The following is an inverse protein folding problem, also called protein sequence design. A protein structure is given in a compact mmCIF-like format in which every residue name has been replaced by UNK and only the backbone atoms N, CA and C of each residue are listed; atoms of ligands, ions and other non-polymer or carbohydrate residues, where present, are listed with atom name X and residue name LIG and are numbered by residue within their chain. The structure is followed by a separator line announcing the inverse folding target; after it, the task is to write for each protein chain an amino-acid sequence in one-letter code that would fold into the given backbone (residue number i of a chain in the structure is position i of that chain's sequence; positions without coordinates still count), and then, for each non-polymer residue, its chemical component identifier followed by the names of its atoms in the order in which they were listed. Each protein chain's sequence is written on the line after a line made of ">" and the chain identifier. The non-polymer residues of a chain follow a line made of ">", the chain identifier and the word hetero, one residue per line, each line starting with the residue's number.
data_IF_308617081831
#
_entry.id   IF_308617081831
#
_cell.length_a   1.000
_cell.length_b   1.000
_cell.length_c   1.000
_cell.angle_alpha   90.00
_cell.angle_beta   90.00
_cell.angle_gamma   90.00
#
_symmetry.space_group_name_H-M   'P 1'
#
loop_
_entity.id
_entity.type
_entity.pdbx_description
1 polymer ?
#
# COMPACT_ATOMS: atom_id res chain seq x y z
N UNK A 1 11.91 41.64 -3.25
CA UNK A 1 11.24 41.04 -2.58
C UNK A 1 11.25 39.36 -2.78
N UNK A 2 12.29 38.66 -1.88
CA UNK A 2 12.55 37.40 -2.18
C UNK A 2 12.26 36.68 -0.69
N UNK A 3 11.12 36.33 -0.78
CA UNK A 3 9.94 35.40 0.62
C UNK A 3 9.85 34.26 0.57
N UNK A 4 9.22 33.64 -0.81
CA UNK A 4 8.33 32.62 -1.15
C UNK A 4 9.42 31.60 -1.02
N UNK A 5 10.31 31.22 -0.92
CA UNK A 5 11.43 29.93 -1.21
C UNK A 5 11.76 29.55 -0.25
N UNK A 6 11.91 30.20 0.97
CA UNK A 6 12.07 29.39 2.53
C UNK A 6 10.82 29.01 2.78
N UNK A 7 9.86 28.99 2.69
CA UNK A 7 8.59 28.59 3.50
C UNK A 7 8.58 27.21 2.99
N UNK A 8 8.91 27.27 1.87
CA UNK A 8 8.54 25.17 0.81
C UNK A 8 9.61 24.43 1.58
N UNK A 9 10.84 24.92 2.14
CA UNK A 9 11.85 24.40 2.52
C UNK A 9 11.43 23.89 4.45
N UNK A 10 10.93 24.50 4.47
CA UNK A 10 10.55 24.79 6.15
C UNK A 10 9.23 23.47 6.48
N UNK A 11 8.52 23.31 5.33
CA UNK A 11 7.39 22.31 5.34
C UNK A 11 8.04 21.02 5.23
N UNK A 12 9.37 20.81 4.76
CA UNK A 12 9.85 19.24 4.22
C UNK A 12 10.98 19.04 5.56
N UNK A 13 11.17 19.54 6.27
CA UNK A 13 11.73 19.52 7.41
C UNK A 13 11.44 18.72 8.88
N UNK A 14 9.99 18.88 8.87
CA UNK A 14 8.71 18.99 10.10
C UNK A 14 8.19 17.66 9.75
N UNK A 15 8.75 16.17 9.13
CA UNK A 15 7.81 14.85 8.89
C UNK A 15 9.46 13.88 9.68
N UNK A 16 10.50 14.11 9.92
CA UNK A 16 11.71 13.27 10.45
C UNK A 16 11.53 13.47 11.54
N UNK A 17 10.93 13.12 12.64
CA UNK A 17 10.58 13.48 14.18
C UNK A 17 9.99 11.65 14.85
N UNK A 18 9.09 11.28 13.72
CA UNK A 18 8.66 9.99 14.52
C UNK A 18 9.33 8.87 14.20
N UNK A 19 10.86 8.84 13.98
CA UNK A 19 11.58 7.62 13.76
C UNK A 19 11.86 7.46 15.25
N UNK A 20 10.63 7.32 16.50
CA UNK A 20 11.83 6.66 17.46
C UNK A 20 10.30 5.27 17.38
N UNK A 21 11.12 4.39 16.84
CA UNK A 21 10.24 3.08 16.28
C UNK A 21 11.10 2.28 18.36
N UNK A 22 10.08 2.36 19.23
CA UNK A 22 10.14 1.77 20.54
C UNK A 22 9.55 0.91 20.31
N UNK A 23 10.53 -0.20 20.70
CA UNK A 23 10.46 -1.88 20.95
C UNK A 23 9.68 -2.23 21.64
N UNK A 24 8.26 -2.42 21.78
CA UNK A 24 7.70 -3.20 22.65
C UNK A 24 6.88 -4.22 22.67
N UNK A 25 7.19 -5.37 22.78
CA UNK A 25 6.64 -6.12 23.38
C UNK A 25 5.84 -7.53 22.43
N UNK A 26 6.37 -8.60 22.83
CA UNK A 26 5.56 -10.25 22.05
C UNK A 26 4.24 -10.00 21.80
N UNK A 27 3.66 -9.30 20.61
CA UNK A 27 2.61 -9.32 19.44
C UNK A 27 2.74 -10.76 19.15
N UNK A 28 1.95 -11.28 18.56
CA UNK A 28 1.81 -12.21 17.35
C UNK A 28 1.64 -11.00 16.22
N UNK A 29 2.80 -10.60 16.01
CA UNK A 29 2.97 -9.72 15.25
C UNK A 29 2.68 -9.99 13.60
N UNK A 30 1.45 -9.76 13.15
CA UNK A 30 1.44 -10.57 11.54
C UNK A 30 2.42 -9.13 10.49
N UNK A 31 3.70 -9.96 10.44
CA UNK A 31 4.86 -9.31 9.10
C UNK A 31 3.97 -9.66 8.00
N UNK A 32 3.63 -8.08 7.43
CA UNK A 32 3.36 -8.48 6.15
C UNK A 32 4.71 -7.83 5.69
N UNK A 33 5.46 -7.69 5.85
CA UNK A 33 6.60 -6.67 4.83
C UNK A 33 6.80 -6.94 3.54
N UNK A 34 7.03 -8.36 3.46
CA UNK A 34 7.46 -9.29 2.11
C UNK A 34 5.89 -9.26 1.22
N UNK A 35 4.75 -9.16 1.95
CA UNK A 35 3.32 -9.22 0.93
C UNK A 35 3.28 -7.20 0.47
N UNK A 36 3.73 -6.17 0.90
CA UNK A 36 4.48 -4.89 1.01
C UNK A 36 4.72 -5.10 0.12
N UNK A 37 5.97 -5.36 0.26
CA UNK A 37 6.39 -5.15 -0.70
C UNK A 37 6.88 -6.04 -2.26
N UNK A 38 6.14 -6.94 -1.66
CA UNK A 38 5.75 -7.82 -3.26
C UNK A 38 4.23 -6.83 -4.00
N UNK A 39 3.37 -6.62 -3.11
CA UNK A 39 2.86 -5.45 -3.60
C UNK A 39 3.07 -4.37 -4.95
N UNK A 40 4.05 -3.58 -4.00
CA UNK A 40 4.85 -2.60 -4.37
C UNK A 40 5.16 -2.69 -5.87
N UNK A 41 5.59 -3.82 -5.81
CA UNK A 41 6.62 -4.65 -6.73
C UNK A 41 5.71 -4.95 -8.39
N UNK A 42 4.43 -5.08 -8.04
CA UNK A 42 3.27 -5.87 -8.58
C UNK A 42 2.66 -3.83 -9.43
N UNK A 43 2.67 -3.09 -8.61
CA UNK A 43 2.30 -1.92 -8.82
C UNK A 43 2.71 -1.58 -9.43
N UNK A 44 4.22 -0.95 -9.08
CA UNK A 44 4.99 -0.76 -10.28
C UNK A 44 5.36 -1.41 -11.09
N UNK A 45 5.12 -2.43 -11.72
CA UNK A 45 5.31 -3.05 -13.01
C UNK A 45 4.02 -2.93 -13.83
N UNK A 46 2.51 -2.93 -13.08
CA UNK A 46 1.29 -2.24 -13.53
C UNK A 46 1.67 -0.95 -14.27
N UNK A 47 2.39 0.37 -13.39
CA UNK A 47 2.47 1.27 -13.90
C UNK A 47 3.48 1.90 -14.85
N UNK A 48 4.83 0.94 -15.42
CA UNK A 48 5.66 0.71 -15.64
C UNK A 48 5.83 0.19 -17.25
N UNK A 49 4.27 -0.50 -17.14
CA UNK A 49 3.98 -1.42 -18.23
C UNK A 49 2.33 -2.18 -18.05
N UNK A 50 1.25 -1.00 -18.45
CA UNK A 50 0.43 -1.37 -18.28
C UNK A 50 -1.01 -2.34 -19.12
N UNK A 51 -0.32 -3.83 -18.69
CA UNK A 51 -1.07 -4.63 -19.73
C UNK A 51 -2.04 -5.37 -19.05
N UNK A 52 -2.91 -6.17 -19.97
CA UNK A 52 -3.90 -6.96 -18.83
C UNK A 52 -3.17 -7.73 -18.20
N UNK A 53 -2.20 -8.38 -18.24
CA UNK A 53 -1.25 -9.34 -17.06
C UNK A 53 -0.67 -8.50 -15.91
N UNK A 54 -0.32 -7.35 -16.36
CA UNK A 54 0.35 -6.65 -15.47
C UNK A 54 -1.05 -6.55 -14.31
N UNK A 55 -1.98 -6.27 -14.97
CA UNK A 55 -3.14 -5.72 -13.86
C UNK A 55 -3.69 -6.56 -13.67
N UNK A 56 -3.71 -7.45 -13.92
CA UNK A 56 -4.02 -8.77 -13.48
C UNK A 56 -3.45 -9.65 -12.28
N UNK A 57 -2.13 -9.47 -12.58
CA UNK A 57 -1.41 -9.53 -11.53
C UNK A 57 -1.24 -8.93 -10.28
N UNK A 58 -1.68 -7.44 -10.19
CA UNK A 58 -1.58 -6.51 -9.64
C UNK A 58 -2.93 -6.77 -8.52
N UNK A 59 -4.55 -7.17 -9.25
CA UNK A 59 -5.40 -7.42 -9.01
C UNK A 59 -5.33 -8.71 -8.24
N UNK A 60 -4.99 -9.96 -8.84
CA UNK A 60 -4.92 -11.17 -8.40
C UNK A 60 -4.04 -10.65 -6.75
N UNK A 61 -3.03 -10.50 -6.53
CA UNK A 61 -2.33 -9.89 -5.75
C UNK A 61 -2.57 -9.10 -4.20
N UNK A 62 -3.39 -8.37 -4.63
CA UNK A 62 -4.22 -6.87 -3.73
C UNK A 62 -5.62 -8.07 -2.90
N UNK A 63 -6.24 -8.82 -3.97
CA UNK A 63 -6.80 -9.66 -3.31
C UNK A 63 -6.98 -10.74 -2.05
N UNK A 64 -5.31 -11.35 -2.55
CA UNK A 64 -4.19 -12.13 -1.67
C UNK A 64 -4.00 -11.43 -0.14
N UNK A 65 -3.30 -10.38 -0.20
CA UNK A 65 -3.00 -9.94 0.49
C UNK A 65 -3.84 -8.87 1.90
N UNK A 66 -5.12 -8.78 0.70
CA UNK A 66 -6.22 -8.20 1.91
C UNK A 66 -6.68 -9.20 2.39
N UNK A 67 -7.00 -10.04 2.03
CA UNK A 67 -7.49 -11.70 2.87
C UNK A 67 -6.59 -11.93 3.90
N UNK A 68 -5.13 -11.86 3.93
CA UNK A 68 -3.81 -12.32 4.55
C UNK A 68 -3.90 -10.95 5.47
N UNK A 69 -4.47 -9.64 5.72
CA UNK A 69 -4.46 -8.53 6.39
C UNK A 69 -5.32 -8.41 7.40
N UNK A 70 -7.10 -8.85 6.69
CA UNK A 70 -7.67 -8.95 7.58
C UNK A 70 -7.35 -10.19 8.92
N UNK A 71 -7.24 -11.10 8.51
CA UNK A 71 -6.51 -12.35 9.81
C UNK A 71 -5.31 -11.73 10.62
N UNK A 72 -5.20 -10.64 10.33
CA UNK A 72 -3.83 -10.52 11.43
C UNK A 72 -4.27 -9.12 11.29
N UNK A 73 -4.65 -8.42 11.60
CA UNK A 73 -4.44 -6.95 12.05
C UNK A 73 -5.76 -6.67 13.16
N UNK A 74 -6.83 -7.79 13.34
CA UNK A 74 -7.94 -7.85 14.10
C UNK A 74 -9.16 -6.87 13.61
N UNK A 75 -8.64 -6.01 13.16
CA UNK A 75 -9.39 -4.65 12.37
C UNK A 75 -11.34 -5.45 12.48
N UNK A 76 -12.23 -4.73 11.77
CA UNK A 76 -13.06 -5.50 11.72
C UNK A 76 -13.08 -5.79 9.83
N UNK A 77 -14.09 -7.23 9.70
CA UNK A 77 -14.23 -7.60 8.42
C UNK A 77 -14.70 -6.70 7.16
N UNK A 78 -15.31 -5.32 8.01
CA UNK A 78 -15.81 -4.48 7.07
C UNK A 78 -14.91 -3.41 6.33
N UNK A 79 -13.97 -3.37 7.40
CA UNK A 79 -12.95 -2.40 7.14
C UNK A 79 -12.16 -2.70 5.41
N UNK A 80 -11.93 -4.56 5.58
CA UNK A 80 -11.82 -4.82 4.87
C UNK A 80 -12.26 -5.02 3.18
N UNK A 81 -13.45 -5.17 3.83
CA UNK A 81 -14.77 -5.90 2.45
C UNK A 81 -14.57 -4.63 1.32
N UNK A 82 -14.45 -3.12 1.52
CA UNK A 82 -13.75 -2.46 0.93
C UNK A 82 -12.81 -2.52 0.19
N UNK A 83 -11.87 -2.77 0.45
CA UNK A 83 -10.78 -2.45 -0.21
C UNK A 83 -10.95 -4.31 -1.48
N UNK A 84 -11.62 -5.36 -0.68
CA UNK A 84 -11.72 -6.62 -1.53
C UNK A 84 -12.54 -6.16 -2.71
N UNK A 85 -13.66 -5.12 -2.57
CA UNK A 85 -14.74 -4.97 -3.58
C UNK A 85 -13.87 -4.33 -4.87
N UNK A 86 -12.95 -3.53 -4.75
CA UNK A 86 -11.84 -2.53 -5.02
C UNK A 86 -10.90 -3.48 -5.97
N UNK A 87 -10.77 -4.48 -6.37
CA UNK A 87 -9.97 -5.21 -6.69
C UNK A 87 -10.61 -6.33 -7.17
N UNK A 88 -11.86 -6.77 -6.84
CA UNK A 88 -13.01 -7.36 -7.65
C UNK A 88 -13.52 -7.02 -8.63
N UNK A 89 -13.93 -5.65 -8.62
CA UNK A 89 -14.28 -4.52 -9.84
C UNK A 89 -13.41 -4.47 -10.70
N UNK A 90 -12.25 -4.40 -10.17
CA UNK A 90 -10.75 -3.87 -11.17
C UNK A 90 -10.61 -4.53 -12.14
N UNK A 91 -11.39 -3.86 -13.40
CA UNK A 91 -11.44 -4.28 -15.02
C UNK A 91 -10.03 -3.94 -15.62
N UNK A 92 -9.62 -5.15 -15.70
CA UNK A 92 -8.46 -5.06 -16.22
C UNK A 92 -8.39 -5.11 -18.02
N UNK A 93 -9.54 -5.97 -19.21
CA UNK A 93 -9.72 -5.26 -20.08
C UNK A 93 -9.53 -4.21 -21.22
N UNK A 94 -9.48 -3.12 -20.23
CA UNK A 94 -8.84 -1.97 -21.23
C UNK A 94 -7.78 -1.77 -21.58
N UNK A 95 -6.63 -2.34 -20.61
CA UNK A 95 -5.45 -2.64 -21.09
C UNK A 95 -4.72 -3.10 -22.31
N UNK A 96 -3.52 -3.15 -22.53
CA UNK A 96 -3.11 -3.73 -23.72
C UNK A 96 -2.65 -4.75 -23.72
#
# INVERSE_FOLDING_TARGET
>A
MRKSTTILFMLLLGIMTFVSCKKDEKSNECDLTAETEMYQKKLNAFIENSTVANCNALRQYGLEVTKKAEKCTGHSKDAFLKVYEIYEEMDCSPFK
#
